data_IF_364633504476
#
_entry.id   IF_364633504476
#
_cell.length_a   1.000
_cell.length_b   1.000
_cell.length_c   1.000
_cell.angle_alpha   90.00
_cell.angle_beta   90.00
_cell.angle_gamma   90.00
#
_symmetry.space_group_name_H-M   'P 1'
#
loop_
_entity.id
_entity.type
_entity.pdbx_description
1 polymer ?
#
# COMPACT_ATOMS: atom_id res chain seq x y z
N UNK A 1 26.29 -7.97 -14.33
CA UNK A 1 25.77 -8.97 -13.13
C UNK A 1 26.38 -8.75 -11.74
N UNK A 2 25.16 -7.48 -11.68
CA UNK A 2 25.42 -7.20 -9.87
C UNK A 2 23.83 -6.66 -9.57
N UNK A 3 23.17 -7.80 -8.90
CA UNK A 3 21.66 -7.66 -8.74
C UNK A 3 21.85 -8.19 -6.71
N UNK A 4 23.00 -7.06 -6.05
CA UNK A 4 22.72 -7.52 -5.34
C UNK A 4 22.77 -6.48 -4.06
N UNK A 5 21.63 -5.66 -2.98
CA UNK A 5 21.53 -5.13 -2.11
C UNK A 5 21.61 -3.31 -2.74
N UNK A 6 20.09 -3.41 -2.63
CA UNK A 6 19.44 -2.01 -2.37
C UNK A 6 19.82 -1.70 -0.96
N UNK A 7 20.03 -0.80 -0.43
CA UNK A 7 19.60 -0.49 1.58
C UNK A 7 17.97 -0.99 1.21
N UNK A 8 17.57 -1.64 2.58
CA UNK A 8 16.20 -1.39 2.36
C UNK A 8 15.57 0.09 2.67
N UNK A 9 16.68 0.78 3.12
CA UNK A 9 16.19 2.44 3.01
C UNK A 9 15.67 3.09 1.87
N UNK A 10 16.36 2.36 0.96
CA UNK A 10 16.07 3.14 -0.32
C UNK A 10 15.46 2.63 -1.39
N UNK A 11 14.39 1.48 -0.76
CA UNK A 11 13.26 1.12 -1.66
C UNK A 11 12.36 2.11 -2.15
N UNK A 12 12.42 2.02 -3.34
CA UNK A 12 11.35 3.25 -4.20
C UNK A 12 9.66 2.82 -3.90
N UNK A 13 9.03 3.10 -4.02
CA UNK A 13 7.33 2.83 -3.51
C UNK A 13 7.54 1.42 -5.23
N UNK A 14 7.80 1.74 -6.18
CA UNK A 14 8.15 0.89 -7.31
C UNK A 14 8.58 -0.26 -7.28
N UNK A 15 10.31 -0.01 -6.02
CA UNK A 15 10.67 -1.23 -5.54
C UNK A 15 9.69 -2.49 -5.09
N UNK A 16 8.78 -1.80 -3.68
CA UNK A 16 8.12 -2.33 -3.17
C UNK A 16 6.87 -3.25 -3.82
N UNK A 17 6.43 -2.49 -4.79
CA UNK A 17 4.70 -2.66 -5.62
C UNK A 17 5.49 -3.85 -6.41
N UNK A 18 6.74 -3.65 -6.83
CA UNK A 18 7.46 -5.09 -7.85
C UNK A 18 7.48 -6.49 -7.05
N UNK A 19 8.09 -6.42 -5.97
CA UNK A 19 8.69 -7.51 -5.06
C UNK A 19 7.34 -7.89 -4.51
N UNK A 20 6.28 -7.15 -3.76
CA UNK A 20 5.52 -7.54 -2.94
C UNK A 20 4.23 -7.78 -3.96
N UNK A 21 4.21 -7.28 -5.17
CA UNK A 21 3.46 -7.81 -6.16
C UNK A 21 3.61 -9.52 -6.90
N UNK A 22 4.88 -10.04 -6.21
CA UNK A 22 5.51 -10.99 -6.28
C UNK A 22 5.54 -12.34 -5.29
N UNK A 23 5.12 -11.49 -4.00
CA UNK A 23 5.50 -12.28 -3.30
C UNK A 23 6.54 -12.55 -2.37
N UNK A 24 7.29 -11.53 -3.13
CA UNK A 24 9.03 -12.00 -2.77
C UNK A 24 9.14 -11.09 -1.26
N UNK A 25 9.97 -11.70 -0.15
CA UNK A 25 10.66 -10.69 0.80
C UNK A 25 9.19 -10.41 1.62
N UNK A 26 8.28 -10.67 1.60
CA UNK A 26 6.78 -9.85 2.35
C UNK A 26 7.27 -9.84 3.60
N UNK A 27 7.68 -10.50 4.27
CA UNK A 27 7.71 -10.36 5.87
C UNK A 27 9.03 -8.93 6.34
N UNK A 28 9.68 -8.36 5.48
CA UNK A 28 10.57 -7.78 5.29
C UNK A 28 10.17 -6.25 4.88
N UNK A 29 9.01 -6.41 3.90
CA UNK A 29 8.85 -5.34 2.59
C UNK A 29 7.53 -4.76 3.39
N UNK A 30 6.90 -5.69 3.72
CA UNK A 30 5.06 -5.25 3.89
C UNK A 30 5.49 -4.00 5.33
N UNK A 31 6.01 -4.49 6.12
CA UNK A 31 6.04 -3.19 7.33
C UNK A 31 6.81 -1.81 6.30
N UNK A 32 7.62 -1.73 5.32
CA UNK A 32 7.77 -0.90 4.47
C UNK A 32 7.01 0.06 4.09
N UNK A 33 6.09 -1.27 3.32
CA UNK A 33 5.43 -0.54 2.57
C UNK A 33 4.06 0.09 3.62
N UNK A 34 3.57 -0.30 4.23
CA UNK A 34 2.90 0.37 5.41
C UNK A 34 3.16 1.78 5.96
N UNK A 35 4.54 1.86 5.62
CA UNK A 35 4.99 3.36 6.35
C UNK A 35 4.67 4.33 5.82
N UNK A 36 4.47 3.58 4.11
CA UNK A 36 4.19 4.45 2.96
C UNK A 36 3.05 5.22 2.61
N UNK A 37 2.29 3.89 2.49
CA UNK A 37 0.74 3.60 2.80
C UNK A 37 -0.18 4.28 3.52
N UNK A 38 0.41 4.50 4.90
CA UNK A 38 -0.59 5.07 6.04
C UNK A 38 -0.13 6.42 6.33
N UNK A 39 1.06 7.04 5.10
CA UNK A 39 0.75 8.36 4.98
C UNK A 39 0.48 8.81 3.56
N UNK A 40 0.36 8.42 2.63
CA UNK A 40 -0.04 8.37 1.36
C UNK A 40 -0.78 6.73 0.49
N UNK A 41 -1.84 6.60 1.06
CA UNK A 41 -2.74 5.67 0.25
C UNK A 41 -2.55 5.38 -1.31
N UNK A 42 -2.31 6.42 -2.00
CA UNK A 42 -2.33 6.54 -3.31
C UNK A 42 -1.13 6.49 -3.52
N UNK A 43 0.27 6.55 -2.98
CA UNK A 43 1.55 6.61 -3.24
C UNK A 43 1.37 5.71 -4.43
N UNK A 44 2.20 5.90 -5.54
CA UNK A 44 2.45 6.00 -6.93
C UNK A 44 3.93 5.67 -7.10
N UNK A 45 3.63 4.11 -7.91
CA UNK A 45 5.18 4.40 -8.47
C UNK A 45 5.17 4.79 -9.91
N UNK A 46 5.35 4.10 -10.79
CA UNK A 46 5.60 4.56 -12.61
C UNK A 46 4.53 4.35 -12.88
N UNK A 47 3.72 3.78 -12.27
CA UNK A 47 2.45 3.53 -13.42
C UNK A 47 1.23 3.98 -12.89
N UNK A 48 0.15 3.71 -12.12
CA UNK A 48 -1.44 4.35 -11.34
C UNK A 48 -0.82 4.55 -9.85
N UNK A 49 -1.90 5.44 -9.53
CA UNK A 49 -2.55 5.35 -7.87
C UNK A 49 -2.81 4.65 -7.78
N UNK A 50 -2.32 4.41 -6.15
CA UNK A 50 -2.70 3.42 -5.27
C UNK A 50 -2.05 2.14 -6.10
N UNK A 51 -1.31 1.62 -6.86
CA UNK A 51 -1.11 0.21 -7.21
C UNK A 51 -0.41 -0.57 -6.46
N UNK A 52 0.77 0.12 -5.53
CA UNK A 52 1.44 -0.40 -4.01
C UNK A 52 0.34 -0.82 -3.21
N UNK A 53 -1.04 -0.04 -3.26
CA UNK A 53 -2.07 -0.67 -2.27
C UNK A 53 -2.53 -1.94 -2.72
N UNK A 54 -3.22 -1.89 -4.46
CA UNK A 54 -3.31 -2.75 -4.91
C UNK A 54 -2.98 -4.25 -4.29
N UNK A 55 -1.37 -4.05 -4.57
CA UNK A 55 -0.15 -5.28 -4.52
C UNK A 55 -0.43 -5.93 -2.61
N UNK A 56 -0.27 -4.99 -2.01
CA UNK A 56 -0.62 -5.27 -0.52
C UNK A 56 -1.89 -5.92 0.45
N UNK A 57 -3.02 -4.91 -0.56
CA UNK A 57 -4.51 -5.66 -0.11
C UNK A 57 -4.64 -7.08 -0.67
N UNK A 58 -4.16 -7.94 -1.43
CA UNK A 58 -4.03 -9.26 -2.18
C UNK A 58 -3.03 -9.73 -1.43
N UNK A 59 -2.22 -9.95 -0.40
CA UNK A 59 -1.72 -10.30 0.42
C UNK A 59 -2.18 -11.41 1.10
N UNK A 60 -1.80 -12.94 1.42
CA UNK A 60 -2.65 -13.74 2.10
C UNK A 60 -2.68 -13.30 4.14
N UNK A 61 -3.48 -13.61 4.25
CA UNK A 61 -3.89 -13.38 6.10
C UNK A 61 -2.28 -13.95 6.70
N UNK A 62 -1.44 -15.04 6.29
CA UNK A 62 -0.36 -14.69 7.12
C UNK A 62 0.61 -13.93 7.50
N UNK A 63 0.62 -13.09 6.23
CA UNK A 63 1.50 -12.15 5.88
C UNK A 63 1.40 -10.95 6.89
N UNK A 64 0.19 -10.77 7.56
CA UNK A 64 -0.05 -9.76 8.50
C UNK A 64 -0.36 -10.18 9.86
N UNK A 65 0.79 -11.63 9.95
CA UNK A 65 0.90 -12.13 11.80
C UNK A 65 2.43 -10.98 12.09
N UNK A 66 1.74 -10.62 13.51
CA UNK A 66 2.96 -9.51 13.58
C UNK A 66 2.43 -8.05 13.82
N UNK A 67 2.05 -8.00 12.49
CA UNK A 67 1.33 -6.34 11.70
C UNK A 67 -0.07 -6.01 12.56
N UNK A 68 -0.51 -6.65 13.12
CA UNK A 68 -2.22 -6.45 13.48
C UNK A 68 -2.13 -4.89 13.81
N UNK A 69 -1.60 -4.26 14.60
CA UNK A 69 -1.55 -2.44 14.77
C UNK A 69 -1.61 -2.14 13.42
N UNK A 70 -0.81 -2.14 12.62
CA UNK A 70 -0.08 -1.49 11.47
C UNK A 70 -1.70 -1.83 10.76
N UNK A 71 -1.85 -3.25 10.35
CA UNK A 71 -3.26 -3.59 9.56
C UNK A 71 -4.55 -2.46 9.77
N UNK A 72 -4.73 -2.45 10.96
CA UNK A 72 -5.68 -1.67 12.15
C UNK A 72 -5.75 0.02 11.74
N UNK A 73 -4.81 0.24 11.53
CA UNK A 73 -4.20 1.75 11.19
C UNK A 73 -4.53 2.09 9.51
N UNK A 74 -4.21 0.60 8.90
CA UNK A 74 -4.54 0.83 7.52
C UNK A 74 -6.09 0.75 7.34
N UNK A 75 -6.92 0.33 8.05
CA UNK A 75 -8.24 -0.15 7.85
C UNK A 75 -8.52 1.40 8.15
N UNK A 76 -8.15 1.85 9.23
CA UNK A 76 -8.74 3.19 9.34
C UNK A 76 -8.35 4.06 8.51
N UNK A 77 -7.33 4.05 7.94
CA UNK A 77 -7.15 5.10 6.79
C UNK A 77 -7.54 4.84 5.08
N UNK A 78 -8.07 3.62 5.03
CA UNK A 78 -8.53 3.40 3.82
C UNK A 78 -9.97 3.18 3.91
N UNK A 79 -10.89 3.56 5.33
CA UNK A 79 -12.14 3.43 5.41
C UNK A 79 -12.50 5.10 5.05
N UNK A 80 -11.73 6.22 5.59
CA UNK A 80 -11.49 7.82 5.38
C UNK A 80 -11.53 7.95 4.35
N UNK A 81 -10.75 7.34 3.20
CA UNK A 81 -10.34 7.05 1.51
C UNK A 81 -11.23 6.97 1.03
N UNK A 82 -12.36 5.86 1.07
CA UNK A 82 -13.50 5.50 0.59
C UNK A 82 -14.65 6.76 0.53
N UNK A 83 -14.59 6.92 2.37
CA UNK A 83 -15.45 8.69 2.34
C UNK A 83 -15.47 9.53 1.69
N UNK A 84 -14.15 9.75 1.01
CA UNK A 84 -13.94 10.78 0.06
C UNK A 84 -13.20 11.89 1.04
N UNK A 85 -13.17 11.51 1.94
CA UNK A 85 -12.41 12.65 3.22
C UNK A 85 -10.73 12.56 2.58
N UNK A 86 -10.30 14.13 2.08
CA UNK A 86 -8.95 14.17 2.25
C UNK A 86 -7.74 13.61 2.78
N UNK A 87 -6.88 12.77 2.14
CA UNK A 87 -5.68 12.59 3.32
C UNK A 87 -4.83 13.80 2.86
N UNK A 88 -3.96 14.46 3.99
CA UNK A 88 -2.77 15.56 3.82
C UNK A 88 -3.00 15.97 2.88
N UNK A 89 -3.12 17.33 3.00
CA UNK A 89 -2.55 18.85 1.55
C UNK A 89 -3.66 18.96 0.87
N UNK A 90 -4.01 19.85 0.40
CA UNK A 90 -4.77 20.24 -0.68
C UNK A 90 -4.05 20.02 -2.47
N UNK A 91 -3.42 19.06 -2.85
CA UNK A 91 -3.02 19.11 -4.05
C UNK A 91 -4.18 19.62 -5.50
N UNK A 92 -4.09 20.08 -6.11
CA UNK A 92 -4.34 20.94 -6.80
C UNK A 92 -5.52 20.01 -7.64
N UNK A 93 -5.50 18.99 -7.43
CA UNK A 93 -6.31 17.64 -8.27
C UNK A 93 -6.61 16.36 -7.23
N UNK A 94 -7.89 15.94 -7.02
CA UNK A 94 -8.12 15.29 -6.12
C UNK A 94 -7.49 14.11 -6.60
N UNK A 95 -6.91 13.33 -6.10
CA UNK A 95 -6.14 11.96 -6.54
C UNK A 95 -7.62 11.21 -5.94
N UNK A 96 -8.45 10.38 -6.58
CA UNK A 96 -9.09 9.28 -6.62
C UNK A 96 -8.76 7.35 -6.60
N UNK A 97 -9.71 7.22 -5.91
CA UNK A 97 -9.35 5.43 -6.44
C UNK A 97 -9.78 5.11 -7.20
N UNK A 98 -9.43 4.50 -8.35
CA UNK A 98 -9.91 3.65 -9.31
C UNK A 98 -10.93 2.88 -8.65
N UNK A 99 -12.03 2.30 -9.69
CA UNK A 99 -12.94 1.45 -8.85
C UNK A 99 -12.86 0.37 -9.08
N UNK A 100 -11.43 -0.91 -9.52
CA UNK A 100 -11.11 -1.97 -9.24
C UNK A 100 -10.29 -1.72 -7.39
N UNK A 101 -9.67 -0.60 -7.67
CA UNK A 101 -8.39 -0.72 -6.09
C UNK A 101 -10.06 0.05 -5.18
N UNK A 102 -10.84 0.93 -5.67
CA UNK A 102 -11.91 0.78 -4.66
C UNK A 102 -12.83 -0.20 -4.53
N UNK A 103 -13.05 -1.30 -5.14
CA UNK A 103 -13.32 -2.40 -4.86
C UNK A 103 -12.50 -3.39 -4.12
N UNK A 104 -11.60 -3.57 -4.26
CA UNK A 104 -10.09 -4.28 -3.18
C UNK A 104 -10.23 -3.52 -2.01
N UNK A 105 -10.51 -2.03 -1.89
CA UNK A 105 -10.43 -1.72 -0.53
C UNK A 105 -11.50 -1.95 0.96
N UNK A 106 -12.95 -2.05 -0.30
CA UNK A 106 -13.94 -2.47 0.30
C UNK A 106 -14.07 -3.91 0.53
N UNK A 107 -13.64 -5.03 -0.13
CA UNK A 107 -13.22 -6.70 -0.07
C UNK A 107 -12.59 -6.23 2.12
N UNK A 108 -11.22 -5.27 1.51
CA UNK A 108 -10.43 -5.54 2.59
C UNK A 108 -11.18 -5.37 3.76
N UNK A 109 -11.63 -4.24 3.66
CA UNK A 109 -12.28 -3.51 5.11
C UNK A 109 -13.82 -4.87 5.66
N UNK A 110 -14.16 -5.58 4.99
CA UNK A 110 -15.06 -6.32 5.07
C UNK A 110 -14.71 -7.56 5.82
N UNK A 111 -13.63 -7.45 5.50
CA UNK A 111 -12.46 -9.22 6.14
C UNK A 111 -12.06 -8.78 7.57
#
# INVERSE_FOLDING_TARGET
MELRRKPLAEFTVEDLRIMLGQEIGVPALLPLALQVLLRDPLAEGDYYPGDLLANVLRLPEPAWSGLRAERERLRSVLAELVAGRPFSDPDPEPREPDRHLRDAVLRFLGR
#
